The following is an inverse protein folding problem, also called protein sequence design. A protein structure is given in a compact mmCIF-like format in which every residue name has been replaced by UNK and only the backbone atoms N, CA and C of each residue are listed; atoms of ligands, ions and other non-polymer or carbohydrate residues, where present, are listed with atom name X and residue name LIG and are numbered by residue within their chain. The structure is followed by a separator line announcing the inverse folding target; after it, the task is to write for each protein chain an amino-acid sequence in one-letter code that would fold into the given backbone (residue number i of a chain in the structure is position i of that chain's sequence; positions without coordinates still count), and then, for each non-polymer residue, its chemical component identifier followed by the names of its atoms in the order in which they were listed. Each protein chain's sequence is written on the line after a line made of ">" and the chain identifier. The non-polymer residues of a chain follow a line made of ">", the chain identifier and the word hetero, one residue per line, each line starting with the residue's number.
data_IF_483868054955
#
_entry.id   IF_483868054955
#
_cell.length_a   1.000
_cell.length_b   1.000
_cell.length_c   1.000
_cell.angle_alpha   90.00
_cell.angle_beta   90.00
_cell.angle_gamma   90.00
#
_symmetry.space_group_name_H-M   'P 1'
#
loop_
_entity.id
_entity.type
_entity.pdbx_description
1 polymer ?
#
# COMPACT_ATOMS: atom_id res chain seq x y z
N UNK A 1 47.97 -49.48 -39.29
CA UNK A 1 48.05 -47.93 -39.48
C UNK A 1 46.52 -47.54 -40.28
N UNK A 2 45.50 -46.66 -39.63
CA UNK A 2 44.48 -46.39 -40.37
C UNK A 2 44.69 -45.60 -41.76
N UNK A 3 44.32 -46.26 -42.84
CA UNK A 3 44.33 -45.63 -43.99
C UNK A 3 43.93 -43.94 -44.62
N UNK A 4 45.05 -43.42 -45.06
CA UNK A 4 44.54 -41.46 -44.68
C UNK A 4 43.11 -41.44 -45.51
N UNK A 5 42.47 -42.53 -46.06
CA UNK A 5 40.70 -42.22 -46.55
C UNK A 5 40.05 -42.39 -45.12
N UNK A 6 40.65 -43.27 -44.38
CA UNK A 6 39.91 -43.69 -43.19
C UNK A 6 39.66 -42.06 -42.12
N UNK A 7 41.15 -42.09 -41.84
CA UNK A 7 41.71 -40.63 -41.32
C UNK A 7 40.40 -39.53 -41.70
N UNK A 8 40.59 -38.99 -42.91
CA UNK A 8 39.80 -37.79 -43.48
C UNK A 8 38.17 -38.16 -43.37
N UNK A 9 37.34 -39.24 -43.15
CA UNK A 9 36.21 -39.71 -43.14
C UNK A 9 35.79 -39.76 -41.33
N UNK A 10 37.06 -39.87 -40.45
CA UNK A 10 36.79 -39.60 -39.42
C UNK A 10 36.61 -38.25 -38.97
N UNK A 11 37.67 -37.42 -39.73
CA UNK A 11 37.86 -36.05 -39.21
C UNK A 11 35.99 -35.12 -39.88
N UNK A 12 35.91 -35.11 -40.91
CA UNK A 12 34.82 -35.06 -41.86
C UNK A 12 33.43 -35.14 -40.59
N UNK A 13 33.02 -37.11 -40.39
CA UNK A 13 32.01 -37.17 -39.66
C UNK A 13 32.20 -36.37 -38.22
N UNK A 14 33.45 -35.98 -37.47
CA UNK A 14 33.59 -35.74 -36.37
C UNK A 14 33.56 -33.62 -36.29
N UNK A 15 33.84 -33.34 -37.50
CA UNK A 15 33.30 -31.76 -38.05
C UNK A 15 32.11 -31.67 -38.07
N UNK A 16 31.40 -32.59 -38.94
CA UNK A 16 29.81 -32.25 -39.24
C UNK A 16 28.76 -32.68 -37.98
N UNK A 17 29.24 -34.02 -37.08
CA UNK A 17 28.62 -33.80 -35.83
C UNK A 17 28.92 -32.31 -34.36
N UNK A 18 29.89 -32.03 -35.00
CA UNK A 18 30.42 -30.76 -33.96
C UNK A 18 29.60 -29.85 -34.39
N UNK A 19 29.40 -29.56 -35.54
CA UNK A 19 28.56 -28.38 -36.11
C UNK A 19 27.04 -28.75 -36.29
N UNK A 20 26.53 -29.76 -36.34
CA UNK A 20 25.16 -30.15 -35.84
C UNK A 20 24.83 -30.35 -34.55
N UNK A 21 25.91 -30.22 -33.51
CA UNK A 21 25.33 -30.24 -32.05
C UNK A 21 25.57 -28.53 -31.83
N UNK A 22 26.52 -27.93 -32.42
CA UNK A 22 26.51 -26.52 -32.51
C UNK A 22 25.10 -25.95 -32.59
N UNK A 23 24.23 -26.29 -33.88
CA UNK A 23 23.22 -25.90 -34.77
C UNK A 23 21.71 -26.43 -33.80
N UNK A 24 21.82 -27.57 -33.06
CA UNK A 24 21.05 -28.16 -32.29
C UNK A 24 21.04 -27.14 -30.99
N UNK A 25 22.09 -26.66 -30.22
CA UNK A 25 22.54 -25.93 -29.06
C UNK A 25 22.10 -24.79 -29.00
N UNK A 26 22.13 -23.89 -30.14
CA UNK A 26 21.81 -22.51 -30.43
C UNK A 26 20.09 -22.50 -30.52
N UNK A 27 19.52 -23.72 -31.46
CA UNK A 27 17.95 -23.74 -31.84
C UNK A 27 17.77 -23.58 -30.42
N UNK A 28 17.80 -24.35 -29.54
CA UNK A 28 17.56 -24.39 -28.54
C UNK A 28 17.76 -23.18 -27.41
N UNK A 29 19.17 -22.43 -27.78
CA UNK A 29 19.30 -21.36 -26.71
C UNK A 29 18.09 -20.29 -27.53
N UNK A 30 18.02 -20.27 -28.62
CA UNK A 30 16.76 -19.07 -29.71
C UNK A 30 15.32 -19.36 -29.04
N UNK A 31 15.23 -21.17 -29.11
CA UNK A 31 13.54 -21.02 -28.45
C UNK A 31 13.65 -21.13 -27.02
N UNK A 32 14.51 -21.14 -26.35
CA UNK A 32 14.83 -20.52 -24.73
C UNK A 32 14.78 -19.59 -24.72
N UNK A 33 15.26 -18.29 -25.51
CA UNK A 33 14.90 -16.91 -25.17
C UNK A 33 13.75 -16.47 -25.51
N UNK A 34 13.09 -17.16 -27.09
CA UNK A 34 11.70 -16.48 -27.42
C UNK A 34 10.95 -17.20 -26.90
N UNK A 35 10.67 -18.05 -25.72
CA UNK A 35 9.92 -18.59 -24.77
C UNK A 35 9.87 -17.61 -23.75
N UNK A 36 11.09 -17.29 -23.05
CA UNK A 36 11.33 -16.52 -22.24
C UNK A 36 10.78 -14.39 -21.91
N UNK A 37 10.93 -14.29 -23.71
CA UNK A 37 10.17 -13.15 -23.87
C UNK A 37 9.02 -13.41 -23.98
N UNK A 38 8.12 -14.46 -24.16
CA UNK A 38 6.70 -14.85 -24.93
C UNK A 38 6.27 -14.38 -23.00
N UNK A 39 7.27 -15.59 -21.72
CA UNK A 39 6.39 -15.23 -20.62
C UNK A 39 6.74 -14.13 -19.68
N UNK A 40 7.82 -13.29 -20.45
CA UNK A 40 8.18 -12.22 -19.66
C UNK A 40 7.21 -10.96 -20.34
N UNK A 41 6.19 -10.75 -21.38
CA UNK A 41 5.71 -10.16 -22.29
C UNK A 41 4.79 -9.45 -21.31
N UNK A 42 3.79 -8.43 -21.37
CA UNK A 42 2.62 -8.12 -20.00
C UNK A 42 1.59 -8.53 -20.55
N UNK A 43 1.47 -8.71 -19.49
CA UNK A 43 0.00 -9.31 -18.94
C UNK A 43 -1.12 -8.36 -19.33
N UNK A 44 -2.42 -8.89 -19.67
CA UNK A 44 -3.82 -7.98 -20.29
C UNK A 44 -4.39 -7.24 -18.60
N UNK A 45 -4.35 -6.42 -18.44
CA UNK A 45 -5.31 -5.96 -17.23
C UNK A 45 -6.30 -6.13 -16.40
N UNK A 46 -6.56 -7.65 -17.02
CA UNK A 46 -8.10 -8.15 -16.64
C UNK A 46 -7.02 -9.39 -15.34
N UNK A 47 -6.31 -10.12 -15.74
CA UNK A 47 -5.25 -10.49 -15.09
C UNK A 47 -4.28 -10.49 -14.16
N UNK A 48 -3.61 -9.33 -14.29
CA UNK A 48 -3.04 -8.18 -13.29
C UNK A 48 -4.28 -7.59 -12.39
N UNK A 49 -5.41 -7.45 -12.49
CA UNK A 49 -6.63 -7.04 -11.57
C UNK A 49 -6.71 -8.22 -10.91
N UNK A 50 -6.80 -9.24 -11.02
CA UNK A 50 -7.62 -10.81 -10.81
C UNK A 50 -6.34 -10.69 -10.15
N UNK A 51 -5.22 -11.23 -10.25
CA UNK A 51 -4.15 -11.16 -9.12
C UNK A 51 -4.14 -10.77 -8.02
N UNK A 52 -4.13 -9.33 -8.31
CA UNK A 52 -4.14 -8.00 -7.86
C UNK A 52 -5.24 -8.43 -6.44
N UNK A 53 -6.47 -8.70 -6.91
CA UNK A 53 -7.72 -8.85 -5.84
C UNK A 53 -8.06 -10.46 -5.15
N UNK A 54 -6.93 -11.58 -5.64
CA UNK A 54 -6.95 -12.53 -5.06
C UNK A 54 -5.60 -12.32 -3.94
N UNK A 55 -4.67 -11.50 -4.51
CA UNK A 55 -3.65 -11.39 -3.40
C UNK A 55 -4.46 -10.44 -2.40
N UNK A 56 -5.08 -9.57 -2.31
CA UNK A 56 -5.56 -8.73 -1.27
C UNK A 56 -6.60 -9.95 -0.81
N UNK A 57 -7.56 -10.69 -1.01
CA UNK A 57 -8.10 -11.35 -0.22
C UNK A 57 -7.17 -12.65 0.49
N UNK A 58 -6.23 -13.22 -0.16
CA UNK A 58 -5.67 -14.16 0.56
C UNK A 58 -4.64 -13.69 2.03
N UNK A 59 -4.22 -11.91 1.49
CA UNK A 59 -3.75 -10.98 2.10
C UNK A 59 -4.17 -11.09 3.84
N UNK A 60 -5.31 -10.97 3.90
CA UNK A 60 -6.03 -10.90 4.86
C UNK A 60 -6.37 -12.53 5.93
N UNK A 61 -6.10 -13.64 5.35
CA UNK A 61 -5.62 -14.66 5.92
C UNK A 61 -4.37 -14.92 6.39
N UNK A 62 -3.57 -13.82 6.09
CA UNK A 62 -1.99 -13.97 6.20
C UNK A 62 -1.77 -12.66 7.51
N UNK A 63 -2.59 -11.74 7.51
CA UNK A 63 -2.29 -11.07 8.27
C UNK A 63 -3.03 -11.48 9.49
N UNK A 64 -4.42 -11.87 9.70
CA UNK A 64 -4.72 -12.44 10.66
C UNK A 64 -3.89 -13.78 11.73
N UNK A 65 -3.41 -14.43 10.69
CA UNK A 65 -1.84 -15.50 11.11
C UNK A 65 -0.58 -15.09 11.70
N UNK A 66 -0.44 -13.65 11.20
CA UNK A 66 0.87 -12.78 11.71
C UNK A 66 0.56 -12.29 13.30
N UNK A 67 -0.94 -11.64 13.39
CA UNK A 67 -0.98 -11.79 14.25
C UNK A 67 -1.13 -12.29 15.67
N UNK A 68 -1.55 -13.57 15.22
CA UNK A 68 -1.66 -14.29 16.45
C UNK A 68 -0.37 -15.17 16.90
N UNK A 69 0.76 -14.56 15.86
CA UNK A 69 1.94 -15.03 15.96
C UNK A 69 2.63 -14.02 16.49
N UNK A 70 2.64 -12.68 16.33
CA UNK A 70 3.56 -11.61 17.00
C UNK A 70 2.77 -11.41 18.05
N UNK A 71 1.44 -11.65 18.45
CA UNK A 71 0.74 -11.49 20.05
C UNK A 71 1.58 -12.68 20.84
N UNK A 72 1.78 -14.15 20.17
CA UNK A 72 2.25 -15.01 21.00
C UNK A 72 3.78 -14.72 20.93
N UNK A 73 4.64 -14.38 20.20
CA UNK A 73 6.37 -13.81 20.78
C UNK A 73 6.26 -12.51 21.62
N UNK A 74 5.20 -11.97 21.68
CA UNK A 74 4.89 -11.11 22.37
C UNK A 74 4.91 -11.13 23.97
N UNK A 75 3.91 -12.02 23.56
CA UNK A 75 3.53 -12.74 25.30
C UNK A 75 5.12 -13.42 25.83
N UNK A 76 5.32 -14.09 24.82
CA UNK A 76 6.34 -15.11 25.82
C UNK A 76 8.11 -14.07 25.72
N UNK A 77 8.07 -13.60 25.09
CA UNK A 77 9.32 -12.32 25.50
C UNK A 77 9.30 -11.20 25.66
N UNK A 78 8.28 -10.71 26.36
CA UNK A 78 7.77 -9.78 26.95
C UNK A 78 8.28 -8.29 25.93
N UNK A 79 8.12 -8.54 24.63
CA UNK A 79 8.65 -6.98 23.30
C UNK A 79 7.68 -6.19 23.80
N UNK A 80 8.43 -4.92 23.41
CA UNK A 80 7.58 -4.11 23.71
C UNK A 80 6.52 -3.69 22.64
N UNK A 81 5.57 -2.76 22.54
CA UNK A 81 4.55 -2.65 21.29
C UNK A 81 5.38 -2.33 20.07
N UNK A 82 6.29 -1.46 19.82
CA UNK A 82 7.47 -0.86 18.71
C UNK A 82 7.63 -2.27 18.44
N UNK A 83 8.59 -2.92 19.28
CA UNK A 83 9.59 -4.26 18.84
C UNK A 83 8.29 -5.42 17.88
N UNK A 84 7.27 -5.40 18.58
CA UNK A 84 5.92 -6.41 18.17
C UNK A 84 5.42 -5.60 16.42
N UNK A 85 5.30 -3.99 16.81
CA UNK A 85 5.33 -3.89 15.44
C UNK A 85 6.07 -4.14 13.97
N UNK A 86 7.53 -3.91 14.29
CA UNK A 86 8.39 -4.11 13.72
C UNK A 86 8.53 -5.74 13.00
N UNK A 87 8.67 -6.54 14.36
CA UNK A 87 8.13 -7.56 14.02
C UNK A 87 6.57 -8.60 13.15
N UNK A 88 6.04 -7.71 13.20
CA UNK A 88 4.46 -7.42 12.54
C UNK A 88 5.28 -7.33 10.87
N UNK A 89 5.38 -5.83 10.95
CA UNK A 89 5.58 -5.68 9.18
C UNK A 89 7.01 -6.45 8.48
N UNK A 90 8.09 -6.93 9.53
CA UNK A 90 8.82 -7.89 8.83
C UNK A 90 7.95 -8.78 8.19
N UNK A 91 7.50 -9.64 9.16
CA UNK A 91 7.23 -10.78 8.61
C UNK A 91 5.70 -10.72 7.67
N UNK A 92 4.94 -9.59 7.78
CA UNK A 92 3.82 -9.50 6.64
C UNK A 92 4.80 -9.14 5.39
N UNK A 93 5.78 -8.24 5.22
CA UNK A 93 6.04 -7.84 4.19
C UNK A 93 6.54 -9.55 3.56
N UNK A 94 7.72 -10.18 3.94
CA UNK A 94 7.95 -11.44 3.71
C UNK A 94 6.94 -12.25 3.57
N UNK A 95 5.79 -12.57 4.50
CA UNK A 95 4.50 -13.40 4.14
C UNK A 95 3.52 -12.89 2.60
N UNK A 96 3.92 -11.94 2.55
CA UNK A 96 3.28 -11.47 1.43
C UNK A 96 4.07 -11.34 0.01
N UNK A 97 5.38 -10.83 -0.38
CA UNK A 97 6.09 -11.80 -1.12
C UNK A 97 5.88 -13.13 -1.68
N UNK A 98 5.91 -14.17 -0.45
CA UNK A 98 5.65 -15.63 -0.54
C UNK A 98 3.95 -15.40 -1.34
N UNK A 99 3.10 -14.94 -1.16
CA UNK A 99 1.86 -14.78 -1.45
C UNK A 99 1.71 -14.44 -2.46
N UNK A 100 2.32 -13.32 -3.45
CA UNK A 100 2.10 -13.01 -4.59
C UNK A 100 2.91 -13.86 -5.43
N UNK A 101 4.24 -14.28 -5.27
CA UNK A 101 5.26 -15.35 -5.87
C UNK A 101 4.77 -16.42 -6.42
N UNK A 102 3.53 -17.12 -5.08
CA UNK A 102 2.80 -18.12 -5.20
C UNK A 102 1.38 -18.07 -6.37
N UNK A 103 0.61 -17.14 -5.87
CA UNK A 103 -0.51 -16.41 -7.07
C UNK A 103 0.29 -16.78 -8.29
N UNK A 104 0.82 -15.41 -8.47
CA UNK A 104 2.03 -15.63 -9.88
C UNK A 104 2.24 -17.06 -10.59
N UNK A 105 3.17 -17.90 -9.64
CA UNK A 105 3.10 -19.05 -10.25
C UNK A 105 1.97 -20.31 -10.74
N UNK A 106 0.64 -19.70 -9.79
CA UNK A 106 -0.42 -20.16 -10.26
C UNK A 106 -0.99 -19.93 -11.45
N UNK A 107 -1.06 -18.50 -11.57
CA UNK A 107 -1.56 -17.76 -12.56
C UNK A 107 -0.35 -18.04 -13.76
N UNK A 108 0.81 -18.65 -14.18
CA UNK A 108 1.90 -18.81 -15.08
C UNK A 108 2.26 -17.52 -15.29
N UNK A 109 2.04 -16.22 -14.87
CA UNK A 109 3.06 -15.26 -15.12
C UNK A 109 4.18 -15.32 -14.30
N UNK A 110 5.07 -14.01 -15.22
CA UNK A 110 6.75 -14.38 -14.91
C UNK A 110 6.84 -12.69 -13.83
N UNK A 111 7.93 -12.59 -12.95
CA UNK A 111 7.66 -11.01 -11.95
C UNK A 111 8.22 -10.43 -13.19
N UNK A 112 8.75 -10.42 -14.31
CA UNK A 112 9.55 -9.46 -15.49
C UNK A 112 7.77 -9.15 -16.36
N UNK A 113 7.12 -9.56 -16.27
CA UNK A 113 5.85 -9.90 -17.02
C UNK A 113 4.96 -9.05 -15.92
N UNK A 114 4.70 -9.16 -14.39
CA UNK A 114 3.94 -8.29 -13.81
C UNK A 114 4.77 -7.06 -13.76
N UNK A 115 5.81 -6.84 -13.52
CA UNK A 115 6.15 -5.51 -13.38
C UNK A 115 6.16 -4.62 -14.79
N UNK A 116 6.30 -5.08 -15.69
CA UNK A 116 6.21 -4.47 -17.10
C UNK A 116 4.70 -4.19 -17.21
N UNK A 117 3.75 -5.19 -16.43
CA UNK A 117 2.00 -4.63 -16.87
C UNK A 117 2.08 -3.74 -15.93
N UNK A 118 2.24 -3.39 -14.22
CA UNK A 118 2.42 -2.42 -13.48
C UNK A 118 2.96 -0.96 -14.38
N UNK A 119 4.18 -1.08 -14.80
CA UNK A 119 4.36 0.08 -15.91
C UNK A 119 3.27 0.82 -16.97
N UNK A 120 2.86 -0.54 -17.82
CA UNK A 120 1.96 -0.05 -18.81
C UNK A 120 0.43 0.31 -18.11
N UNK A 121 0.32 -0.19 -16.80
CA UNK A 121 -1.09 0.29 -16.36
C UNK A 121 -1.20 0.83 -15.27
N UNK A 122 -0.02 1.77 -14.79
CA UNK A 122 0.14 2.42 -13.87
C UNK A 122 -0.73 3.42 -14.10
N UNK A 123 -1.34 4.17 -15.11
CA UNK A 123 -2.28 5.09 -15.47
C UNK A 123 -3.58 4.62 -14.77
N UNK A 124 -3.81 3.18 -15.05
CA UNK A 124 -5.48 3.11 -14.83
C UNK A 124 -5.75 2.98 -13.54
N UNK A 125 -7.28 3.88 -13.60
CA UNK A 125 -7.86 3.78 -12.25
C UNK A 125 -7.95 2.97 -11.50
N UNK A 126 -8.28 1.67 -12.43
CA UNK A 126 -8.99 0.44 -11.63
C UNK A 126 -7.34 0.05 -10.53
N UNK A 127 -6.05 -0.18 -11.87
CA UNK A 127 -5.00 -0.69 -10.80
C UNK A 127 -4.47 -0.04 -9.91
N UNK A 128 -4.59 1.26 -10.23
CA UNK A 128 -4.48 2.40 -8.53
C UNK A 128 -5.08 1.68 -7.51
N UNK A 129 -6.28 1.74 -7.45
CA UNK A 129 -7.33 1.43 -6.74
C UNK A 129 -7.04 0.03 -6.06
N UNK A 130 -7.02 -0.79 -6.87
CA UNK A 130 -6.16 -2.08 -6.41
C UNK A 130 -4.83 -2.35 -5.36
N UNK A 131 -4.11 -1.33 -6.02
CA UNK A 131 -2.59 -1.57 -5.29
C UNK A 131 -3.03 -0.88 -3.97
N UNK A 132 -3.92 0.24 -3.92
CA UNK A 132 -3.92 1.60 -2.86
C UNK A 132 -4.67 0.43 -1.71
N UNK A 133 -5.36 -0.45 -1.93
CA UNK A 133 -6.63 -1.34 -1.51
C UNK A 133 -5.50 -2.27 -1.02
N UNK A 134 -4.69 -3.09 -1.12
CA UNK A 134 -3.56 -3.79 -0.59
C UNK A 134 -2.33 -3.17 0.18
N UNK A 135 -2.04 -1.73 -0.55
CA UNK A 135 -0.92 -0.33 0.72
C UNK A 135 -2.03 -0.53 2.47
N UNK A 136 -3.49 -0.06 1.90
CA UNK A 136 -3.96 0.12 3.29
C UNK A 136 -4.24 -0.63 3.86
N UNK A 137 -4.42 -2.19 3.40
CA UNK A 137 -4.25 -3.99 3.95
C UNK A 137 -3.31 -3.53 4.76
N UNK A 138 -1.85 -3.13 3.97
CA UNK A 138 -0.49 -3.51 5.17
C UNK A 138 -0.68 -2.31 6.21
N UNK A 139 -1.33 -1.24 6.11
CA UNK A 139 -0.82 -0.27 6.64
C UNK A 139 -1.88 -0.55 8.12
N UNK A 140 -3.47 -1.13 7.86
CA UNK A 140 -4.33 -1.12 8.63
C UNK A 140 -3.88 -2.63 9.67
N UNK A 141 -3.05 -3.36 8.93
CA UNK A 141 -2.75 -4.92 9.84
C UNK A 141 -1.70 -4.38 10.51
N UNK A 142 -0.67 -3.28 9.92
CA UNK A 142 0.25 -2.98 10.94
C UNK A 142 -0.07 -2.67 12.41
N UNK A 143 -0.78 -2.18 12.43
CA UNK A 143 -1.76 -1.69 13.42
C UNK A 143 -1.75 -2.83 14.66
N UNK A 144 -1.04 -2.20 15.97
CA UNK A 144 -0.78 -3.31 17.36
C UNK A 144 -2.06 -3.89 17.48
N UNK A 145 -1.97 -4.75 18.05
CA UNK A 145 -3.21 -5.44 18.49
C UNK A 145 -3.99 -4.42 19.91
N UNK A 146 -3.34 -3.69 20.17
CA UNK A 146 -3.86 -2.69 21.06
C UNK A 146 -5.19 -1.61 20.23
N UNK A 147 -4.83 -1.44 18.75
CA UNK A 147 -5.62 -0.58 17.97
C UNK A 147 -6.62 -2.06 17.21
N UNK A 148 -6.47 -3.37 17.05
CA UNK A 148 -7.21 -4.28 16.49
C UNK A 148 -8.05 -4.63 17.53
N UNK A 149 -8.00 -4.77 18.63
CA UNK A 149 -8.91 -5.31 19.87
C UNK A 149 -9.61 -4.03 20.26
N UNK A 150 -9.62 -2.63 19.32
CA UNK A 150 -10.05 -1.56 19.23
C UNK A 150 -10.64 -0.93 18.21
N UNK A 151 -10.96 -2.01 17.06
CA UNK A 151 -12.16 -2.41 16.32
C UNK A 151 -13.15 -2.80 16.37
N UNK A 152 -13.26 -2.94 17.53
CA UNK A 152 -15.06 -2.92 18.49
C UNK A 152 -14.42 -2.28 20.05
N UNK A 153 -14.16 -1.04 19.52
CA UNK A 153 -13.68 0.24 20.66
C UNK A 153 -15.27 0.55 20.43
N UNK A 154 -16.48 -0.16 21.02
CA UNK A 154 -17.86 1.26 21.10
C UNK A 154 -17.10 2.63 21.37
N UNK A 155 -17.73 3.43 20.58
CA UNK A 155 -17.88 4.66 20.74
C UNK A 155 -17.70 4.92 22.12
N UNK A 156 -16.79 5.10 22.81
CA UNK A 156 -16.53 5.39 24.26
C UNK A 156 -17.99 5.87 25.26
N UNK A 157 -18.70 5.42 26.12
CA UNK A 157 -19.98 5.59 25.81
C UNK A 157 -20.19 7.42 27.34
N UNK A 158 -19.10 8.14 26.96
CA UNK A 158 -18.68 9.11 27.41
C UNK A 158 -18.64 9.71 26.15
N UNK A 159 -18.43 9.81 24.69
CA UNK A 159 -18.25 10.32 23.90
C UNK A 159 -19.84 9.75 23.02
N UNK A 160 -20.78 11.17 23.80
CA UNK A 160 -21.92 11.45 22.79
C UNK A 160 -21.92 12.10 21.80
N UNK A 161 -23.59 12.08 20.97
CA UNK A 161 -23.64 13.03 20.01
C UNK A 161 -23.39 14.41 20.15
N UNK A 162 -23.57 14.92 21.30
CA UNK A 162 -23.39 16.13 21.87
C UNK A 162 -21.66 16.58 21.68
N UNK A 163 -20.84 15.35 22.40
CA UNK A 163 -19.78 15.60 22.74
C UNK A 163 -18.96 15.98 21.80
N UNK A 164 -19.57 15.02 20.40
CA UNK A 164 -18.71 14.50 19.12
C UNK A 164 -18.99 16.08 18.57
N UNK A 165 -20.49 16.41 18.76
CA UNK A 165 -20.49 18.14 18.20
C UNK A 165 -18.95 19.29 18.61
N UNK A 166 -19.55 18.94 19.75
CA UNK A 166 -18.11 19.88 20.21
C UNK A 166 -16.41 19.44 20.23
N UNK A 167 -16.04 18.41 20.34
CA UNK A 167 -14.86 18.11 19.29
C UNK A 167 -14.85 18.40 18.35
N UNK A 168 -15.95 18.19 17.08
CA UNK A 168 -15.87 18.56 15.61
C UNK A 168 -15.52 20.35 15.97
N UNK A 169 -16.42 21.06 16.67
CA UNK A 169 -16.34 22.30 16.94
C UNK A 169 -15.02 23.00 17.10
N UNK A 170 -14.13 22.04 17.87
CA UNK A 170 -13.10 22.47 18.50
C UNK A 170 -11.85 21.80 17.40
N UNK A 171 -12.20 21.11 16.43
CA UNK A 171 -11.67 20.51 15.42
C UNK A 171 -11.46 21.63 14.22
N UNK A 172 -12.67 22.05 14.20
CA UNK A 172 -12.46 23.65 13.16
C UNK A 172 -11.88 24.29 13.80
N UNK A 173 -12.14 24.78 14.57
CA UNK A 173 -11.42 26.08 15.24
C UNK A 173 -10.00 25.84 15.72
N UNK A 174 -9.29 24.90 15.91
CA UNK A 174 -7.97 24.66 15.94
C UNK A 174 -7.55 24.59 14.81
N UNK A 175 -7.89 23.91 13.50
CA UNK A 175 -7.71 23.70 12.13
C UNK A 175 -7.55 25.41 11.96
N UNK A 176 -8.45 26.24 11.95
CA UNK A 176 -8.12 27.33 11.48
C UNK A 176 -7.00 28.31 12.27
N UNK A 177 -7.14 28.12 13.72
CA UNK A 177 -5.84 28.38 14.09
C UNK A 177 -4.42 28.06 13.10
N UNK A 178 -4.34 26.47 13.07
CA UNK A 178 -3.11 25.71 12.87
C UNK A 178 -2.97 26.22 10.75
N UNK A 179 -3.75 26.49 10.23
CA UNK A 179 -3.86 26.85 8.97
C UNK A 179 -3.43 28.55 8.59
N UNK A 180 -3.93 29.03 9.66
CA UNK A 180 -3.36 30.51 9.35
C UNK A 180 -2.30 30.87 9.43
N UNK A 181 -1.02 30.11 9.82
CA UNK A 181 0.53 30.81 9.48
C UNK A 181 0.54 30.28 8.30
N UNK A 182 0.03 29.13 7.93
CA UNK A 182 0.06 28.19 6.42
C UNK A 182 0.24 29.30 5.18
N UNK A 183 -1.48 29.79 5.14
CA UNK A 183 -2.08 30.85 4.06
C UNK A 183 -1.11 31.81 4.49
N UNK A 184 -0.60 32.64 5.73
CA UNK A 184 0.02 33.86 5.63
C UNK A 184 1.36 33.90 4.47
N UNK A 185 1.81 32.52 4.72
CA UNK A 185 3.00 32.29 4.08
C UNK A 185 2.61 32.48 2.62
N UNK A 186 1.61 31.64 1.84
CA UNK A 186 1.71 30.98 0.99
C UNK A 186 0.89 32.77 0.11
N UNK A 187 -0.04 33.25 0.89
CA UNK A 187 -0.13 34.96 0.87
C UNK A 187 1.06 35.62 0.20
N UNK A 188 1.99 35.34 0.90
CA UNK A 188 2.90 36.19 0.56
C UNK A 188 3.97 35.65 -0.38
N UNK A 189 4.35 34.06 -0.65
CA UNK A 189 4.88 33.98 -1.97
C UNK A 189 3.95 34.03 -3.02
N UNK A 190 2.78 33.94 -2.92
CA UNK A 190 1.84 34.81 -4.12
C UNK A 190 2.32 35.99 -4.57
N UNK A 191 2.13 37.11 -3.31
CA UNK A 191 2.61 38.14 -3.52
C UNK A 191 3.93 38.44 -4.12
N UNK A 192 4.72 37.37 -4.15
CA UNK A 192 6.05 37.44 -4.73
C UNK A 192 6.08 36.70 -6.58
N UNK A 193 4.82 36.59 -6.88
CA UNK A 193 4.90 36.11 -7.89
C UNK A 193 5.04 34.82 -8.63
N UNK A 194 5.15 33.71 -7.07
CA UNK A 194 5.41 32.46 -6.81
C UNK A 194 4.44 31.65 -7.13
N UNK A 195 4.02 30.31 -7.54
CA UNK A 195 2.82 29.89 -7.10
C UNK A 195 2.88 28.94 -6.02
N UNK A 196 2.06 29.20 -4.67
CA UNK A 196 2.05 28.68 -3.66
C UNK A 196 1.75 26.95 -4.04
N UNK A 197 2.56 26.57 -3.28
CA UNK A 197 2.19 24.71 -3.18
C UNK A 197 2.67 24.16 -1.55
N UNK A 198 1.39 24.00 -1.06
CA UNK A 198 1.33 23.44 0.10
C UNK A 198 1.96 21.72 0.13
N UNK A 199 2.73 21.49 0.96
CA UNK A 199 3.53 19.88 0.94
C UNK A 199 2.95 19.26 1.72
N UNK A 200 2.60 17.90 1.47
CA UNK A 200 1.80 16.94 2.03
C UNK A 200 2.30 16.56 3.51
N UNK A 201 3.92 16.95 3.61
CA UNK A 201 4.10 16.49 5.41
C UNK A 201 3.59 17.78 6.05
N UNK A 202 3.41 19.53 5.80
CA UNK A 202 2.77 20.25 6.47
C UNK A 202 1.51 20.23 7.03
N UNK A 203 0.66 19.42 5.92
CA UNK A 203 -0.74 19.01 6.14
C UNK A 203 -0.91 18.18 7.28
N UNK A 204 0.45 16.47 6.88
CA UNK A 204 -0.05 15.74 8.06
C UNK A 204 0.95 15.90 9.51
N UNK A 205 1.74 17.26 9.26
CA UNK A 205 1.61 17.65 10.78
C UNK A 205 0.82 18.71 11.57
N UNK A 206 -0.51 19.44 10.94
CA UNK A 206 -1.14 19.76 11.12
C UNK A 206 -2.45 18.95 11.64
N UNK A 207 -2.33 17.90 11.09
CA UNK A 207 -3.17 17.20 11.40
C UNK A 207 -2.89 16.48 12.65
N UNK A 208 -1.66 15.81 12.75
CA UNK A 208 -1.08 14.99 13.86
C UNK A 208 -0.93 16.37 15.12
N UNK A 209 -1.09 17.69 14.99
CA UNK A 209 -1.31 18.20 16.40
C UNK A 209 -2.23 18.96 16.43
N UNK A 210 -3.25 18.46 15.59
CA UNK A 210 -5.11 18.82 15.71
C UNK A 210 -5.21 17.51 16.49
N UNK A 211 -4.83 16.18 15.99
CA UNK A 211 -5.48 14.47 16.77
C UNK A 211 -4.87 14.92 18.62
N UNK A 212 -3.29 15.04 18.41
CA UNK A 212 -2.81 15.49 19.69
C UNK A 212 -3.64 16.37 20.37
N UNK A 213 -4.33 17.36 20.33
CA UNK A 213 -5.11 18.67 20.90
C UNK A 213 -6.27 17.85 21.27
N UNK A 214 -7.12 17.27 19.98
CA UNK A 214 -8.15 16.33 20.98
C UNK A 214 -8.12 15.17 21.45
N UNK A 215 -6.98 14.68 21.50
CA UNK A 215 -7.17 13.04 22.84
C UNK A 215 -6.67 14.16 24.06
N UNK A 216 -5.58 15.22 23.75
CA UNK A 216 -5.40 15.94 24.83
C UNK A 216 -6.55 16.65 25.92
N UNK A 217 -7.74 16.56 25.26
CA UNK A 217 -8.36 17.48 25.62
C UNK A 217 -9.77 16.74 26.21
N UNK A 218 -10.29 15.92 25.12
CA UNK A 218 -11.41 15.01 25.38
C UNK A 218 -11.05 13.83 25.28
N UNK A 219 -9.68 13.18 25.77
CA UNK A 219 -9.05 11.89 25.82
C UNK A 219 -9.56 10.73 25.14
N UNK A 220 -9.58 11.25 23.91
CA UNK A 220 -10.70 10.41 22.39
C UNK A 220 -9.48 10.68 21.19
N UNK A 221 -9.36 9.31 20.63
CA UNK A 221 -8.82 8.92 19.13
C UNK A 221 -9.10 9.22 17.80
N UNK A 222 -8.37 9.79 16.98
CA UNK A 222 -9.37 10.29 15.57
C UNK A 222 -10.09 9.21 15.62
N UNK A 223 -9.29 8.29 15.52
CA UNK A 223 -10.67 6.80 14.97
C UNK A 223 -11.84 6.78 15.72
N UNK A 224 -11.71 6.55 17.01
CA UNK A 224 -13.15 6.88 17.87
C UNK A 224 -14.09 7.97 17.33
N UNK A 225 -13.35 9.37 17.01
CA UNK A 225 -13.85 10.49 16.91
C UNK A 225 -14.48 10.04 15.52
N UNK A 226 -13.68 9.09 14.90
CA UNK A 226 -14.38 8.79 13.21
C UNK A 226 -15.50 7.64 13.43
N UNK A 227 -15.27 6.94 14.03
CA UNK A 227 -16.52 5.56 14.77
C UNK A 227 -17.64 6.49 15.35
N UNK A 228 -17.47 7.45 15.82
CA UNK A 228 -18.52 8.73 16.58
C UNK A 228 -19.33 8.97 15.33
N UNK A 229 -18.49 9.64 14.56
CA UNK A 229 -19.03 10.26 13.27
C UNK A 229 -20.23 9.40 12.26
N UNK A 230 -19.77 8.26 12.10
CA UNK A 230 -20.67 7.21 11.35
C UNK A 230 -21.24 6.38 12.54
N UNK A 231 -21.08 6.08 13.60
CA UNK A 231 -22.48 5.75 14.16
C UNK A 231 -23.35 6.63 14.85
N UNK A 232 -23.06 8.11 14.76
CA UNK A 232 -24.30 8.98 14.51
C UNK A 232 -24.79 9.61 13.62
N UNK A 233 -23.99 9.12 12.52
CA UNK A 233 -24.81 9.50 10.71
C UNK A 233 -24.10 11.18 10.59
N UNK A 234 -23.13 11.72 11.71
CA UNK A 234 -22.88 13.29 11.46
C UNK A 234 -22.82 13.95 10.05
N UNK A 235 -22.76 12.98 9.13
CA UNK A 235 -22.55 13.17 7.22
C UNK A 235 -23.93 13.92 7.21
N UNK A 236 -24.80 13.36 7.84
CA UNK A 236 -26.30 13.66 6.99
C UNK A 236 -26.96 14.09 8.47
N UNK A 237 -26.45 14.34 9.39
CA UNK A 237 -27.07 15.09 10.80
C UNK A 237 -26.73 16.76 9.98
N UNK A 238 -28.51 17.61 10.01
CA UNK A 238 -28.28 18.73 10.37
C UNK A 238 -26.81 19.82 11.40
N UNK A 239 -27.25 19.37 12.58
CA UNK A 239 -26.34 19.85 13.56
C UNK A 239 -25.22 19.66 13.54
N UNK A 240 -24.40 18.87 12.43
CA UNK A 240 -23.21 18.81 11.98
C UNK A 240 -22.93 19.65 10.70
N UNK A 241 -23.95 19.85 9.74
CA UNK A 241 -23.64 20.66 8.63
C UNK A 241 -22.57 21.68 8.85
N UNK A 242 -23.35 22.64 9.35
CA UNK A 242 -22.32 24.18 9.46
C UNK A 242 -20.77 23.74 10.21
N UNK A 243 -20.61 22.70 10.74
CA UNK A 243 -19.66 22.49 11.10
C UNK A 243 -18.28 21.91 10.18
N UNK A 244 -18.77 20.71 9.16
CA UNK A 244 -18.20 20.17 8.18
C UNK A 244 -18.03 21.21 7.38
N UNK A 245 -19.43 22.17 6.68
CA UNK A 245 -18.64 23.00 5.68
C UNK A 245 -18.14 24.36 6.29
N UNK A 246 -17.45 24.46 7.56
CA UNK A 246 -16.85 25.49 7.88
C UNK A 246 -15.56 24.82 7.44
N UNK A 247 -14.93 23.40 8.12
CA UNK A 247 -13.47 22.67 8.16
C UNK A 247 -13.67 22.71 6.02
N UNK A 248 -14.67 22.01 5.93
CA UNK A 248 -14.66 22.35 3.96
C UNK A 248 -14.10 23.83 3.92
N UNK A 249 -14.53 25.18 4.03
CA UNK A 249 -14.15 26.41 3.81
C UNK A 249 -12.58 26.85 4.15
N UNK A 250 -12.45 26.23 5.43
CA UNK A 250 -10.96 26.33 5.82
C UNK A 250 -9.80 25.98 4.85
N UNK A 251 -10.30 24.59 4.50
CA UNK A 251 -9.13 23.73 3.74
C UNK A 251 -9.21 24.61 2.66
N UNK A 252 -10.03 25.14 1.84
CA UNK A 252 -10.89 25.59 0.75
C UNK A 252 -9.81 26.60 0.39
N UNK A 253 -10.11 27.88 1.48
CA UNK A 253 -9.83 29.01 1.54
C UNK A 253 -7.70 28.63 1.75
N UNK A 254 -7.59 28.35 2.53
CA UNK A 254 -5.94 28.03 2.85
C UNK A 254 -5.58 27.68 2.19
N UNK A 255 -5.95 26.74 1.39
CA UNK A 255 -5.21 25.56 0.15
C UNK A 255 -5.05 26.32 -1.24
N UNK A 256 -6.05 27.21 -1.40
CA UNK A 256 -6.10 28.09 -3.03
C UNK A 256 -5.38 29.08 -2.85
#
# INVERSE_FOLDING_TARGET
>A
MASRAEMVCYAVGALAAGALYIAIHERRRKQKKELKLRRDAPIAKELLLQILNKSAEASKAVIERIRVEVQKIQQQKNLSSEQAHQLFQQNFEHSLDQLIGAIRTQHKVSEKAMDSSFKQHQNDPAVRAAIQNMRVLSSTAAAPPAAAAAAAEDVPASLTRDKLREIMTFNAVTLEKELKPIREQMEKIRAQGQSPQVSPQVLQAVQQRISQAVNSKYGVTDEQVMAAVEKFGAREDPAFKDILQRIAQTFASSLS
#
